data_IF_346292352134
#
_entry.id   IF_346292352134
#
_cell.length_a   1.000
_cell.length_b   1.000
_cell.length_c   1.000
_cell.angle_alpha   90.00
_cell.angle_beta   90.00
_cell.angle_gamma   90.00
#
_symmetry.space_group_name_H-M   'P 1'
#
loop_
_entity.id
_entity.type
_entity.pdbx_description
1 polymer ?
#
# COMPACT_ATOMS: atom_id res chain seq x y z
N UNK A 1 3.63 -32.48 25.71
CA UNK A 1 4.12 -31.58 26.82
C UNK A 1 3.78 -30.28 26.63
N UNK A 2 3.21 -29.49 27.50
CA UNK A 2 3.16 -28.19 27.40
C UNK A 2 3.83 -28.13 28.78
N UNK A 3 5.35 -26.61 27.81
CA UNK A 3 6.28 -26.59 28.83
C UNK A 3 5.63 -25.31 29.45
N UNK A 4 6.27 -25.25 30.76
CA UNK A 4 5.64 -24.61 31.85
C UNK A 4 5.89 -23.00 31.24
N UNK A 5 4.68 -22.09 31.65
CA UNK A 5 4.84 -20.77 31.69
C UNK A 5 5.14 -19.36 31.01
N UNK A 6 6.00 -20.07 30.01
CA UNK A 6 6.13 -18.75 29.09
C UNK A 6 4.94 -17.46 28.76
N UNK A 7 5.50 -16.54 29.72
CA UNK A 7 5.30 -15.32 30.13
C UNK A 7 4.54 -14.76 28.59
N UNK A 8 3.05 -14.65 28.48
CA UNK A 8 2.55 -14.02 26.88
C UNK A 8 2.03 -12.76 27.16
N UNK A 9 2.72 -11.82 26.39
CA UNK A 9 1.60 -10.70 26.28
C UNK A 9 1.02 -11.09 24.76
N UNK A 10 -0.22 -10.76 25.02
CA UNK A 10 -1.09 -11.29 23.48
C UNK A 10 -1.70 -9.64 23.49
N UNK A 11 -1.80 -8.79 21.76
CA UNK A 11 -2.10 -7.85 21.72
C UNK A 11 -3.56 -7.63 20.30
N UNK A 12 -5.08 -8.21 20.75
CA UNK A 12 -6.10 -8.45 20.53
C UNK A 12 -7.05 -7.68 20.53
N UNK A 13 -7.82 -7.02 19.05
CA UNK A 13 -7.42 -6.59 18.26
C UNK A 13 -6.18 -5.87 18.35
N UNK A 14 -5.44 -6.27 17.39
CA UNK A 14 -4.70 -4.42 17.01
C UNK A 14 -5.27 -3.53 16.44
N UNK A 15 -4.70 -2.18 16.54
CA UNK A 15 -5.31 -1.10 16.01
C UNK A 15 -4.33 -0.44 14.62
N UNK A 16 -5.14 0.28 14.11
CA UNK A 16 -3.79 1.06 12.99
C UNK A 16 -3.61 0.43 11.80
N UNK A 17 -4.47 -1.25 11.67
CA UNK A 17 -4.32 -1.46 10.63
C UNK A 17 -5.65 -1.64 9.81
N UNK A 18 -5.62 -2.09 8.24
CA UNK A 18 -6.72 -2.99 7.84
C UNK A 18 -6.61 -4.07 8.12
N UNK A 19 -7.83 -4.61 8.22
CA UNK A 19 -8.62 -6.25 8.67
C UNK A 19 -8.28 -6.37 9.66
N UNK A 20 -8.12 -7.81 10.23
CA UNK A 20 -7.87 -8.38 11.18
C UNK A 20 -6.55 -8.80 11.67
N UNK A 21 -5.86 -8.76 12.79
CA UNK A 21 -4.51 -8.90 13.36
C UNK A 21 -3.92 -9.48 14.82
N UNK A 22 -3.18 -10.23 15.09
CA UNK A 22 -3.19 -10.13 16.36
C UNK A 22 -1.37 -10.33 16.83
N UNK A 23 -0.87 -9.90 17.45
CA UNK A 23 0.36 -9.96 17.75
C UNK A 23 0.40 -10.63 19.39
N UNK A 24 1.70 -11.39 18.91
CA UNK A 24 1.77 -12.39 20.51
C UNK A 24 3.21 -12.03 20.45
N UNK A 25 3.66 -11.74 21.76
CA UNK A 25 5.12 -11.55 22.33
C UNK A 25 4.85 -12.66 23.41
N UNK A 26 5.87 -13.71 23.20
CA UNK A 26 6.62 -14.60 23.97
C UNK A 26 7.65 -14.15 24.92
N UNK A 27 7.77 -14.12 26.29
CA UNK A 27 8.73 -12.64 27.00
C UNK A 27 9.86 -14.65 27.60
N UNK A 28 11.25 -14.51 27.51
CA UNK A 28 12.20 -15.52 28.21
C UNK A 28 11.87 -15.05 29.59
N UNK A 29 12.61 -16.14 30.55
CA UNK A 29 12.45 -15.71 31.86
C UNK A 29 13.07 -14.48 32.51
N UNK A 30 14.03 -14.11 31.77
CA UNK A 30 14.74 -12.30 31.98
C UNK A 30 13.91 -11.28 31.53
N UNK A 31 12.64 -11.48 31.05
CA UNK A 31 11.88 -10.32 30.35
C UNK A 31 12.37 -10.21 29.29
N UNK A 32 13.45 -10.55 28.69
CA UNK A 32 13.41 -9.69 27.23
C UNK A 32 12.60 -10.87 26.45
N UNK A 33 12.64 -10.37 24.92
CA UNK A 33 11.72 -10.63 23.53
C UNK A 33 12.10 -12.15 23.55
N UNK A 34 11.66 -12.91 23.66
CA UNK A 34 12.21 -14.48 22.59
C UNK A 34 11.40 -15.08 21.00
N UNK A 35 10.23 -14.04 21.11
CA UNK A 35 9.91 -13.91 20.23
C UNK A 35 8.65 -13.18 19.66
N UNK A 36 8.22 -12.69 18.51
CA UNK A 36 7.22 -11.70 18.54
C UNK A 36 6.38 -12.27 17.17
N UNK A 37 5.30 -12.59 17.35
CA UNK A 37 4.76 -13.12 16.04
C UNK A 37 2.86 -12.04 15.66
N UNK A 38 3.29 -11.55 14.29
CA UNK A 38 1.87 -11.36 13.81
C UNK A 38 1.16 -12.00 12.92
N UNK A 39 0.32 -12.60 13.49
CA UNK A 39 -0.78 -13.80 13.07
C UNK A 39 -1.85 -12.49 12.30
N UNK A 40 -2.04 -13.05 11.19
CA UNK A 40 -3.58 -12.96 10.23
C UNK A 40 -4.53 -13.70 10.50
N UNK A 41 -5.39 -13.87 10.91
CA UNK A 41 -6.52 -14.53 11.97
C UNK A 41 -7.76 -14.70 10.92
N UNK A 42 -7.76 -13.93 9.69
CA UNK A 42 -8.77 -14.19 9.17
C UNK A 42 -8.71 -15.01 7.77
N UNK A 43 -9.69 -15.97 7.24
CA UNK A 43 -9.13 -16.23 6.06
C UNK A 43 -11.00 -16.56 5.43
N UNK A 44 -10.83 -16.08 3.99
CA UNK A 44 -11.66 -15.93 3.04
C UNK A 44 -11.74 -17.17 2.01
N UNK A 45 -10.42 -17.53 1.53
CA UNK A 45 -10.55 -18.90 0.64
C UNK A 45 -10.74 -18.48 -0.59
N UNK A 46 -10.23 -17.19 -1.15
CA UNK A 46 -10.76 -16.78 -2.50
C UNK A 46 -10.03 -17.39 -3.71
N UNK A 47 -8.93 -17.88 -3.39
CA UNK A 47 -8.47 -19.23 -4.23
C UNK A 47 -9.25 -20.40 -4.98
N UNK A 48 -9.61 -20.89 -3.38
CA UNK A 48 -10.90 -21.72 -3.48
C UNK A 48 -11.98 -21.16 -4.34
N UNK A 49 -12.22 -20.14 -3.80
CA UNK A 49 -13.62 -19.58 -4.52
C UNK A 49 -13.85 -19.14 -5.84
N UNK A 50 -13.07 -19.01 -6.37
CA UNK A 50 -12.67 -18.53 -7.89
C UNK A 50 -12.36 -19.88 -8.74
N UNK A 51 -12.06 -20.71 -8.41
CA UNK A 51 -12.06 -22.07 -9.21
C UNK A 51 -12.94 -22.54 -9.73
N UNK A 52 -12.67 -22.74 -10.98
CA UNK A 52 -14.48 -22.94 -11.78
C UNK A 52 -14.98 -22.51 -12.18
N UNK A 53 -14.80 -21.05 -12.00
CA UNK A 53 -15.89 -19.60 -12.43
C UNK A 53 -14.90 -19.17 -13.84
N UNK A 54 -15.80 -18.17 -14.49
CA UNK A 54 -15.87 -18.12 -15.98
C UNK A 54 -14.19 -17.06 -15.36
N UNK A 55 -13.67 -16.89 -16.25
CA UNK A 55 -12.44 -16.05 -15.76
C UNK A 55 -12.68 -14.57 -16.16
N UNK A 56 -13.89 -14.32 -16.65
CA UNK A 56 -14.02 -12.85 -16.84
C UNK A 56 -14.89 -12.16 -15.42
N UNK A 57 -15.66 -13.20 -14.82
CA UNK A 57 -16.39 -12.97 -13.67
C UNK A 57 -15.11 -12.56 -12.55
N UNK A 58 -13.94 -12.82 -12.27
CA UNK A 58 -12.83 -13.14 -11.28
C UNK A 58 -12.34 -11.66 -10.80
N UNK A 59 -12.28 -10.68 -12.05
CA UNK A 59 -12.15 -9.57 -11.58
C UNK A 59 -13.40 -8.56 -10.55
N UNK A 60 -14.55 -8.76 -10.82
CA UNK A 60 -15.51 -8.79 -10.14
C UNK A 60 -15.65 -9.25 -8.68
N UNK A 61 -15.56 -10.63 -8.57
CA UNK A 61 -14.91 -11.30 -7.46
C UNK A 61 -14.54 -10.65 -6.75
N UNK A 62 -13.09 -10.94 -6.98
CA UNK A 62 -11.59 -10.59 -6.12
C UNK A 62 -11.81 -9.35 -5.47
N UNK A 63 -12.24 -8.02 -6.14
CA UNK A 63 -13.01 -6.78 -5.10
C UNK A 63 -13.75 -7.34 -3.79
N UNK A 64 -14.21 -8.29 -3.75
CA UNK A 64 -14.92 -8.47 -1.92
C UNK A 64 -13.58 -8.94 -1.00
N UNK A 65 -12.55 -9.09 -1.57
CA UNK A 65 -11.26 -9.33 -0.66
C UNK A 65 -11.07 -8.13 0.43
N UNK A 66 -11.44 -6.88 0.02
CA UNK A 66 -10.92 -5.58 0.67
C UNK A 66 -12.53 -4.30 0.16
N UNK A 67 -12.69 -3.83 1.08
CA UNK A 67 -13.53 -2.34 1.15
C UNK A 67 -13.31 -1.67 0.82
N UNK A 68 -11.65 -1.52 1.41
CA UNK A 68 -11.10 -0.19 1.31
C UNK A 68 -10.05 -0.24 -0.07
N UNK A 69 -9.72 -1.11 -0.84
CA UNK A 69 -8.69 -1.43 -1.73
C UNK A 69 -9.46 -2.13 -3.10
N UNK A 70 -10.56 -2.22 -3.01
CA UNK A 70 -11.49 -2.82 -4.50
C UNK A 70 -10.80 -2.98 -5.83
N UNK A 71 -10.34 -1.68 -6.14
CA UNK A 71 -9.85 -0.68 -7.46
C UNK A 71 -8.35 -1.94 -7.37
N UNK A 72 -7.54 -1.79 -6.53
CA UNK A 72 -6.44 -2.90 -6.67
C UNK A 72 -6.80 -4.39 -7.16
N UNK A 73 -7.55 -5.16 -6.12
CA UNK A 73 -7.86 -6.45 -6.48
C UNK A 73 -8.48 -6.67 -7.96
N UNK A 74 -9.22 -5.78 -8.33
CA UNK A 74 -9.76 -5.31 -9.51
C UNK A 74 -8.99 -5.41 -10.48
N UNK A 75 -7.81 -4.65 -10.40
CA UNK A 75 -7.01 -4.40 -11.81
C UNK A 75 -5.80 -5.41 -11.91
N UNK A 76 -5.48 -5.76 -10.78
CA UNK A 76 -4.83 -7.05 -10.77
C UNK A 76 -5.45 -8.06 -11.40
N UNK A 77 -6.41 -8.73 -11.02
CA UNK A 77 -7.17 -9.78 -12.09
C UNK A 77 -7.67 -9.45 -13.02
N UNK A 78 -7.70 -8.27 -13.38
CA UNK A 78 -7.59 -7.85 -14.87
C UNK A 78 -6.80 -8.10 -15.62
N UNK A 79 -5.65 -7.62 -15.54
CA UNK A 79 -4.24 -7.78 -15.62
C UNK A 79 -4.65 -9.27 -16.03
N UNK A 80 -4.17 -10.39 -15.04
CA UNK A 80 -3.95 -11.54 -14.99
C UNK A 80 -4.85 -11.98 -16.40
N UNK A 81 -6.12 -11.73 -16.11
CA UNK A 81 -7.50 -12.24 -17.31
C UNK A 81 -6.73 -11.90 -18.29
N UNK A 82 -6.51 -10.40 -18.78
CA UNK A 82 -5.67 -10.49 -20.02
C UNK A 82 -4.81 -10.87 -20.73
N UNK A 83 -3.81 -11.72 -20.01
CA UNK A 83 -2.50 -12.58 -20.22
C UNK A 83 -3.52 -14.05 -20.54
N UNK A 84 -4.62 -14.69 -19.66
CA UNK A 84 -4.92 -15.97 -20.14
C UNK A 84 -5.60 -15.72 -21.03
N UNK A 85 -6.49 -14.43 -21.83
CA UNK A 85 -7.37 -14.46 -22.92
C UNK A 85 -6.42 -13.94 -24.54
N UNK A 86 -4.81 -13.87 -23.74
CA UNK A 86 -3.93 -13.73 -24.71
C UNK A 86 -3.81 -12.26 -25.80
N UNK A 87 -4.42 -11.34 -24.65
CA UNK A 87 -4.33 -9.61 -24.66
C UNK A 87 -2.89 -9.37 -24.55
N UNK A 88 -1.77 -9.05 -25.27
CA UNK A 88 -0.65 -8.36 -25.47
C UNK A 88 -0.38 -6.74 -24.93
N UNK A 89 -1.57 -6.13 -25.50
CA UNK A 89 -1.44 -4.76 -25.62
C UNK A 89 -2.93 -4.35 -25.49
N UNK A 90 -3.20 -3.27 -24.24
CA UNK A 90 -4.28 -2.61 -24.11
C UNK A 90 -4.87 -1.73 -25.13
N UNK A 91 -5.96 -1.34 -25.81
CA UNK A 91 -6.38 -0.12 -25.90
C UNK A 91 -5.45 0.68 -25.22
N UNK A 92 -4.46 1.88 -25.69
CA UNK A 92 -4.71 3.13 -25.60
C UNK A 92 -5.67 3.81 -24.10
N UNK A 93 -6.80 3.77 -24.74
CA UNK A 93 -7.49 4.64 -24.06
C UNK A 93 -7.76 3.77 -22.72
N UNK A 94 -8.43 2.37 -22.79
CA UNK A 94 -8.71 1.28 -21.91
C UNK A 94 -7.33 1.66 -20.86
N UNK A 95 -6.21 1.57 -21.06
CA UNK A 95 -5.12 1.33 -20.30
C UNK A 95 -4.88 3.05 -19.66
N UNK A 96 -5.15 3.98 -20.29
CA UNK A 96 -5.22 5.74 -19.76
C UNK A 96 -6.40 5.27 -18.56
N UNK A 97 -7.76 4.89 -18.56
CA UNK A 97 -8.72 4.86 -17.75
C UNK A 97 -8.44 3.90 -16.84
N UNK A 98 -7.94 2.76 -17.08
CA UNK A 98 -7.57 1.59 -15.79
C UNK A 98 -6.50 2.69 -14.84
N UNK A 99 -5.81 3.19 -15.42
CA UNK A 99 -4.23 3.83 -14.91
C UNK A 99 -4.75 5.13 -13.67
N UNK A 100 -5.92 6.09 -14.52
CA UNK A 100 -6.70 7.08 -13.67
C UNK A 100 -7.66 6.29 -12.38
N UNK A 101 -8.12 5.00 -12.79
CA UNK A 101 -8.68 4.37 -11.74
C UNK A 101 -8.27 4.02 -10.34
N UNK A 102 -6.68 3.47 -10.81
CA UNK A 102 -6.24 3.14 -10.04
C UNK A 102 -5.08 4.20 -9.25
N UNK A 103 -4.73 5.44 -9.68
CA UNK A 103 -4.20 6.60 -9.25
C UNK A 103 -5.25 7.35 -7.98
N UNK A 104 -6.30 7.26 -8.35
CA UNK A 104 -7.63 7.41 -7.68
C UNK A 104 -8.31 6.72 -6.11
N UNK A 105 -8.02 5.47 -6.75
CA UNK A 105 -7.55 4.28 -5.27
C UNK A 105 -6.40 4.66 -4.62
N UNK A 106 -5.18 5.03 -5.35
CA UNK A 106 -3.74 5.60 -4.34
C UNK A 106 -3.87 6.60 -3.23
N UNK A 107 -4.52 7.92 -3.73
CA UNK A 107 -5.02 8.96 -3.53
C UNK A 107 -6.02 8.49 -2.58
N UNK A 108 -6.91 7.98 -2.59
CA UNK A 108 -7.89 7.28 -1.85
C UNK A 108 -7.45 6.51 -0.53
N UNK A 109 -6.75 6.17 -0.61
CA UNK A 109 -6.07 5.17 0.17
C UNK A 109 -5.30 5.74 1.19
N UNK A 110 -4.09 6.21 0.43
CA UNK A 110 -2.69 6.86 1.05
C UNK A 110 -3.78 8.28 2.10
N UNK A 111 -4.92 8.75 1.59
CA UNK A 111 -5.43 9.79 2.23
C UNK A 111 -6.42 9.16 3.39
N UNK A 112 -6.62 8.05 3.68
CA UNK A 112 -7.12 6.83 4.97
C UNK A 112 -5.98 6.88 5.48
N UNK A 113 -4.65 6.03 5.24
CA UNK A 113 -3.81 5.77 5.83
C UNK A 113 -3.03 7.12 6.91
N UNK A 114 -2.77 8.19 6.03
CA UNK A 114 -2.09 9.27 6.37
C UNK A 114 -3.36 10.20 7.64
N UNK A 115 -4.17 10.31 7.39
CA UNK A 115 -5.12 11.20 7.92
C UNK A 115 -5.72 10.40 9.10
N UNK A 116 -6.12 8.74 8.72
CA UNK A 116 -7.08 8.65 9.57
C UNK A 116 -6.43 7.45 10.41
N UNK A 117 -5.40 6.97 10.19
CA UNK A 117 -4.82 5.72 10.94
C UNK A 117 -3.22 6.45 11.80
N UNK A 118 -1.84 7.24 10.38
CA UNK A 118 -1.30 7.46 11.31
C UNK A 118 -1.14 9.45 12.10
N UNK A 119 -1.66 9.89 11.63
CA UNK A 119 -2.05 11.49 12.01
C UNK A 119 -2.24 11.78 13.33
N UNK A 120 -3.42 11.20 13.96
CA UNK A 120 -4.29 11.35 15.15
C UNK A 120 -3.31 10.60 16.03
N UNK A 121 -1.93 9.78 15.89
CA UNK A 121 -0.83 9.53 16.75
C UNK A 121 -0.54 10.29 16.71
N UNK A 122 0.00 11.18 15.44
CA UNK A 122 0.86 11.50 15.38
C UNK A 122 0.93 13.51 16.00
N UNK A 123 -0.43 13.84 16.01
CA UNK A 123 -0.92 14.93 16.14
C UNK A 123 -1.42 15.02 18.08
N UNK A 124 -1.82 14.01 18.51
CA UNK A 124 -1.62 13.82 19.93
C UNK A 124 -0.55 12.96 20.84
N UNK A 125 0.16 12.90 20.10
CA UNK A 125 1.29 12.59 20.67
C UNK A 125 1.07 10.54 21.16
N UNK A 126 2.29 9.74 21.31
CA UNK A 126 1.89 8.18 21.17
C UNK A 126 1.37 7.94 22.79
N UNK A 127 1.48 8.72 23.71
CA UNK A 127 1.22 8.88 25.20
C UNK A 127 -0.40 9.73 25.34
N UNK A 128 -0.67 10.27 24.14
CA UNK A 128 -2.13 10.71 24.36
C UNK A 128 -3.33 10.07 24.86
N UNK A 129 -4.26 10.79 25.52
CA UNK A 129 -5.52 9.98 26.11
C UNK A 129 -6.18 9.24 24.46
N UNK A 130 -6.16 8.20 24.83
CA UNK A 130 -6.45 7.18 23.33
C UNK A 130 -7.76 8.13 22.91
N UNK A 131 -8.46 8.26 24.03
CA UNK A 131 -10.02 8.76 23.49
C UNK A 131 -10.43 10.10 22.39
N UNK A 132 -8.89 10.77 21.95
CA UNK A 132 -8.53 11.58 21.98
C UNK A 132 -7.86 11.42 20.55
N UNK A 133 -6.81 10.46 20.50
CA UNK A 133 -6.31 9.81 19.09
C UNK A 133 -7.18 9.07 18.24
N UNK A 134 -7.99 9.63 17.56
CA UNK A 134 -8.84 9.44 16.90
C UNK A 134 -9.56 10.14 15.56
N UNK A 135 -9.99 10.53 14.46
CA UNK A 135 -10.50 10.92 13.68
C UNK A 135 -11.88 12.04 14.20
N UNK A 136 -12.67 11.90 15.50
CA UNK A 136 -13.55 12.41 15.82
C UNK A 136 -12.37 13.70 16.61
N UNK A 137 -11.54 13.35 17.67
CA UNK A 137 -10.33 14.18 18.56
C UNK A 137 -9.51 15.15 17.32
N UNK A 138 -9.24 14.45 15.94
CA UNK A 138 -8.92 15.58 15.09
C UNK A 138 -9.53 16.24 14.68
N UNK A 139 -11.14 15.97 14.17
CA UNK A 139 -12.55 16.80 13.72
C UNK A 139 -12.12 18.13 14.80
N UNK A 140 -12.31 18.16 15.79
CA UNK A 140 -12.58 18.66 17.19
C UNK A 140 -11.81 20.08 17.12
N UNK A 141 -10.53 19.27 17.17
CA UNK A 141 -9.23 19.87 17.90
C UNK A 141 -8.14 20.55 16.58
N UNK A 142 -8.61 19.78 15.28
CA UNK A 142 -7.67 20.44 13.91
C UNK A 142 -8.85 20.21 12.76
N UNK A 143 -9.65 20.92 12.96
CA UNK A 143 -10.50 21.14 12.26
C UNK A 143 -10.21 21.21 10.70
N UNK A 144 -9.17 22.04 10.19
CA UNK A 144 -8.60 22.46 8.93
C UNK A 144 -7.63 21.05 8.47
N UNK A 145 -7.20 20.43 9.12
CA UNK A 145 -6.31 18.66 9.08
C UNK A 145 -7.88 17.96 8.94
N UNK A 146 -9.01 17.69 9.22
CA UNK A 146 -9.89 17.15 8.97
C UNK A 146 -10.60 16.90 7.79
N UNK A 147 -10.48 18.92 7.30
CA UNK A 147 -10.87 19.08 5.93
C UNK A 147 -10.13 18.40 5.07
N UNK A 148 -8.83 18.28 4.77
CA UNK A 148 -8.24 17.94 3.94
C UNK A 148 -8.52 16.17 3.68
N UNK A 149 -8.32 15.80 5.55
CA UNK A 149 -8.78 14.32 5.25
C UNK A 149 -10.06 14.06 4.09
N UNK A 150 -10.98 14.45 4.17
CA UNK A 150 -11.66 14.30 4.15
C UNK A 150 -12.49 14.74 2.59
N UNK A 151 -11.89 15.87 2.21
CA UNK A 151 -11.80 16.29 0.89
C UNK A 151 -10.76 15.36 -0.24
N UNK A 152 -9.81 15.09 0.16
CA UNK A 152 -8.93 14.51 -0.38
C UNK A 152 -9.35 12.99 -1.01
N UNK A 153 -9.67 12.72 0.43
CA UNK A 153 -10.16 10.82 0.40
C UNK A 153 -11.46 11.12 -0.39
N UNK A 154 -11.86 11.93 -0.82
CA UNK A 154 -13.19 11.91 -1.60
C UNK A 154 -13.06 12.52 -2.92
N UNK A 155 -11.95 13.12 -3.13
CA UNK A 155 -11.39 13.07 -4.61
C UNK A 155 -11.20 12.11 -5.29
N UNK A 156 -10.34 11.31 -4.87
CA UNK A 156 -10.22 9.69 -5.49
C UNK A 156 -10.93 9.15 -5.54
N UNK A 157 -12.10 9.06 -4.59
CA UNK A 157 -13.32 8.33 -5.05
C UNK A 157 -14.24 8.62 -6.09
N UNK A 158 -14.16 10.29 -6.06
CA UNK A 158 -14.70 10.71 -7.18
C UNK A 158 -14.22 10.67 -8.28
N UNK A 159 -12.89 10.24 -8.89
CA UNK A 159 -12.25 9.80 -10.23
C UNK A 159 -12.51 8.00 -10.12
N UNK A 160 -12.74 7.76 -8.94
CA UNK A 160 -12.88 5.61 -9.36
C UNK A 160 -14.25 5.97 -9.58
N UNK A 161 -15.24 6.78 -9.10
CA UNK A 161 -16.50 7.00 -9.65
C UNK A 161 -17.04 7.61 -11.11
N UNK A 162 -16.03 7.90 -11.46
CA UNK A 162 -16.17 8.95 -12.49
C UNK A 162 -16.25 7.83 -13.78
N UNK A 163 -15.10 7.07 -13.53
CA UNK A 163 -14.75 6.00 -14.88
C UNK A 163 -15.60 4.51 -14.79
N UNK A 164 -15.84 4.34 -12.95
CA UNK A 164 -16.11 2.71 -12.74
C UNK A 164 -17.67 2.37 -12.43
N UNK A 165 -18.10 3.76 -12.42
CA UNK A 165 -19.93 4.16 -11.75
C UNK A 165 -19.97 3.76 -10.10
N UNK A 166 -18.75 3.39 -9.59
CA UNK A 166 -19.53 3.70 -8.00
C UNK A 166 -17.83 3.73 -7.21
N UNK A 167 -18.24 4.80 -6.00
CA UNK A 167 -16.75 4.83 -5.09
C UNK A 167 -16.34 3.28 -4.65
N UNK A 168 -17.10 2.52 -4.19
CA UNK A 168 -16.23 1.19 -3.59
C UNK A 168 -17.14 0.28 -4.72
N UNK A 169 -15.98 -0.95 -5.20
CA UNK A 169 -16.46 -1.62 -5.62
C UNK A 169 -16.85 -1.69 -7.16
N UNK A 170 -16.00 -0.62 -8.07
CA UNK A 170 -16.23 -0.33 -9.00
C UNK A 170 -16.36 -1.23 -10.35
N UNK A 171 -16.87 -1.29 -11.31
CA UNK A 171 -16.88 -2.45 -12.35
C UNK A 171 -16.46 -1.58 -14.07
N UNK A 172 -14.81 -1.23 -13.94
CA UNK A 172 -14.49 -1.15 -15.05
C UNK A 172 -13.96 -2.13 -16.32
N UNK A 173 -12.62 -2.58 -15.35
CA UNK A 173 -11.51 -3.33 -16.13
C UNK A 173 -12.63 -4.51 -16.57
N UNK A 174 -12.45 -4.87 -17.94
CA UNK A 174 -12.47 -6.38 -18.48
C UNK A 174 -11.46 -6.93 -19.09
N UNK A 175 -11.58 -8.32 -19.60
CA UNK A 175 -10.47 -8.66 -20.25
C UNK A 175 -10.49 -8.03 -21.47
N UNK A 176 -9.16 -7.62 -22.21
CA UNK A 176 -8.75 -7.07 -23.19
C UNK A 176 -9.29 -5.64 -23.32
N UNK A 177 -9.94 -4.87 -22.00
CA UNK A 177 -10.52 -3.26 -22.20
C UNK A 177 -10.70 -3.01 -20.83
N UNK A 178 -11.77 -2.22 -21.36
CA UNK A 178 -12.81 -1.36 -20.18
C UNK A 178 -14.06 -1.52 -20.92
N UNK A 179 -15.27 -1.21 -20.10
CA UNK A 179 -16.55 -1.33 -20.46
C UNK A 179 -17.24 0.28 -20.16
N UNK A 180 -16.54 1.30 -20.19
CA UNK A 180 -16.90 2.39 -19.98
C UNK A 180 -15.63 3.53 -20.07
N UNK A 181 -15.83 4.82 -20.55
CA UNK A 181 -14.89 5.94 -20.99
C UNK A 181 -15.48 7.08 -19.72
N UNK A 182 -14.30 7.56 -19.44
CA UNK A 182 -14.18 9.00 -18.83
C UNK A 182 -15.38 10.00 -19.80
N UNK A 183 -16.40 10.39 -19.28
CA UNK A 183 -17.16 11.48 -19.87
C UNK A 183 -16.68 12.80 -19.82
N UNK A 184 -16.73 14.00 -20.67
CA UNK A 184 -15.70 15.12 -20.88
C UNK A 184 -16.29 16.00 -19.39
N UNK A 185 -17.99 15.61 -19.03
CA UNK A 185 -18.38 16.25 -18.13
C UNK A 185 -17.72 15.89 -16.64
N UNK A 186 -17.38 14.57 -16.72
CA UNK A 186 -16.60 14.56 -15.11
C UNK A 186 -14.83 14.59 -15.33
N UNK A 187 -14.70 14.28 -16.54
CA UNK A 187 -12.91 14.87 -16.52
C UNK A 187 -13.16 16.77 -16.42
N UNK A 188 -13.97 17.58 -17.11
CA UNK A 188 -13.76 18.26 -16.07
C UNK A 188 -14.19 19.13 -15.22
N UNK A 189 -14.99 18.21 -14.28
CA UNK A 189 -15.28 18.47 -12.98
C UNK A 189 -14.02 17.96 -11.97
N UNK A 190 -13.34 16.82 -12.07
CA UNK A 190 -12.38 16.31 -12.02
C UNK A 190 -11.32 17.29 -11.78
N UNK A 191 -10.76 17.76 -12.92
CA UNK A 191 -10.02 19.27 -13.19
C UNK A 191 -10.11 20.07 -12.32
N UNK A 192 -11.33 20.95 -12.32
CA UNK A 192 -11.79 21.93 -11.54
C UNK A 192 -11.86 21.51 -10.01
N UNK A 193 -11.37 20.88 -9.48
CA UNK A 193 -10.76 21.21 -8.42
C UNK A 193 -9.19 20.32 -7.91
N UNK A 194 -8.09 20.01 -8.87
CA UNK A 194 -7.33 19.17 -8.59
C UNK A 194 -6.37 20.08 -8.34
N UNK A 195 -6.09 21.77 -8.40
CA UNK A 195 -5.61 22.26 -7.90
C UNK A 195 -5.42 22.39 -6.49
N UNK A 196 -6.41 22.28 -6.18
CA UNK A 196 -7.05 22.80 -4.48
C UNK A 196 -6.44 21.39 -3.84
N UNK A 197 -6.82 19.94 -4.14
CA UNK A 197 -6.37 18.61 -3.91
C UNK A 197 -4.90 19.17 -3.72
N UNK A 198 -3.68 19.50 -4.85
CA UNK A 198 -2.36 19.79 -4.87
C UNK A 198 -2.06 20.03 -3.38
N UNK A 199 -2.52 21.41 -3.36
CA UNK A 199 -2.20 22.51 -2.81
C UNK A 199 -2.23 21.64 -1.03
N UNK A 200 -3.40 21.50 -1.13
CA UNK A 200 -4.02 20.44 0.99
C UNK A 200 -2.82 19.38 0.61
N UNK A 201 -2.28 18.67 -0.51
CA UNK A 201 -1.23 17.44 -0.07
C UNK A 201 -0.20 17.99 0.09
N UNK A 202 0.35 18.92 -0.20
CA UNK A 202 1.56 19.87 -0.06
C UNK A 202 1.70 20.12 1.03
N UNK A 203 0.24 20.81 1.82
CA UNK A 203 0.04 20.98 3.37
C UNK A 203 0.02 20.17 4.11
N UNK A 204 -0.71 18.88 3.81
CA UNK A 204 -0.08 17.68 4.60
C UNK A 204 1.05 17.09 4.84
N UNK A 205 2.00 17.45 3.28
CA UNK A 205 3.25 16.94 3.91
C UNK A 205 4.14 17.87 4.58
N UNK A 206 4.31 19.06 4.74
CA UNK A 206 4.97 19.98 5.90
C UNK A 206 4.29 19.94 6.97
N UNK A 207 2.95 19.60 7.02
CA UNK A 207 2.32 18.79 8.93
C UNK A 207 3.54 17.87 9.24
N UNK A 208 3.47 16.97 7.93
CA UNK A 208 3.61 15.77 8.50
C UNK A 208 5.49 15.96 8.76
N UNK A 209 5.98 16.25 8.02
CA UNK A 209 7.44 17.21 8.27
C UNK A 209 7.25 17.75 9.79
N UNK A 210 6.88 18.54 10.03
CA UNK A 210 6.87 19.23 11.22
C UNK A 210 6.50 18.24 12.30
N UNK A 211 5.43 17.51 12.10
CA UNK A 211 5.28 16.22 13.05
C UNK A 211 6.31 15.41 13.59
N UNK A 212 7.03 14.81 12.60
CA UNK A 212 8.46 13.80 12.39
C UNK A 212 9.65 14.99 13.64
N UNK A 213 9.71 15.73 12.58
CA UNK A 213 10.44 16.60 13.46
C UNK A 213 9.94 17.10 14.97
N UNK A 214 9.11 17.06 15.54
CA UNK A 214 8.67 17.10 16.56
C UNK A 214 9.28 16.20 17.60
N UNK A 215 9.10 14.58 17.43
CA UNK A 215 9.95 13.75 18.02
C UNK A 215 10.87 12.92 17.18
N UNK A 216 12.01 13.84 16.73
CA UNK A 216 12.43 13.11 15.55
C UNK A 216 12.92 12.13 16.34
N UNK A 217 13.94 11.99 17.48
CA UNK A 217 14.10 10.58 17.96
C UNK A 217 13.74 9.13 18.34
N UNK A 218 12.28 9.78 18.63
CA UNK A 218 11.44 8.52 18.63
C UNK A 218 11.44 7.99 16.94
N UNK A 219 10.74 8.96 16.24
CA UNK A 219 10.27 8.79 14.75
C UNK A 219 11.73 7.67 13.81
N UNK A 220 12.80 8.52 14.13
CA UNK A 220 14.18 7.66 13.68
C UNK A 220 14.42 5.93 14.27
N UNK A 221 13.80 5.94 15.45
CA UNK A 221 13.93 4.79 16.00
C UNK A 221 12.95 3.64 16.27
N UNK A 222 11.58 4.61 15.36
CA UNK A 222 10.31 3.69 15.17
C UNK A 222 10.21 2.40 14.55
N UNK A 223 9.90 1.71 14.11
CA UNK A 223 9.74 0.60 13.20
C UNK A 223 11.45 0.57 12.25
N UNK A 224 12.24 0.81 12.92
CA UNK A 224 13.60 1.16 11.70
C UNK A 224 14.57 -0.42 11.70
N UNK A 225 14.78 -0.72 10.49
CA UNK A 225 15.29 -2.20 10.77
C UNK A 225 15.95 -2.33 9.11
N UNK A 226 16.58 -2.96 8.95
CA UNK A 226 17.21 -2.85 7.64
C UNK A 226 16.43 -4.11 7.02
N UNK A 227 16.44 -4.27 5.60
CA UNK A 227 15.50 -4.91 4.83
C UNK A 227 16.17 -4.90 3.70
N UNK A 228 15.24 -5.69 2.58
CA UNK A 228 15.54 -5.57 1.41
C UNK A 228 14.09 -4.87 0.77
N UNK A 229 13.88 -3.99 -0.15
CA UNK A 229 13.23 -3.86 -1.02
C UNK A 229 12.75 -4.57 -2.25
N UNK A 230 11.00 -4.52 -2.32
CA UNK A 230 10.92 -4.89 -3.48
C UNK A 230 9.82 -4.13 -3.92
N UNK A 231 9.82 -3.56 -5.52
CA UNK A 231 8.62 -2.75 -6.35
C UNK A 231 8.61 -2.70 -7.58
N UNK A 232 7.61 -2.07 -8.11
CA UNK A 232 7.56 -1.60 -9.53
C UNK A 232 8.26 -1.04 -9.93
N UNK A 233 8.97 -1.03 -11.17
CA UNK A 233 10.06 0.59 -11.76
C UNK A 233 9.40 0.46 -12.98
N UNK A 234 9.48 1.41 -14.19
CA UNK A 234 9.53 1.70 -15.16
C UNK A 234 10.68 1.03 -16.09
N UNK A 235 10.26 0.96 -17.43
CA UNK A 235 11.59 0.75 -18.30
C UNK A 235 12.92 1.94 -18.01
N UNK A 236 12.22 3.06 -17.46
CA UNK A 236 13.23 3.82 -18.17
C UNK A 236 13.85 4.36 -16.60
N UNK A 237 13.23 3.61 -15.52
CA UNK A 237 13.75 3.60 -14.51
C UNK A 237 12.94 4.66 -12.73
N UNK A 238 11.35 4.78 -13.97
CA UNK A 238 10.73 5.90 -12.91
C UNK A 238 10.25 5.08 -12.31
N UNK A 239 9.58 5.70 -11.15
CA UNK A 239 8.31 5.15 -10.23
C UNK A 239 6.98 4.37 -11.45
N UNK A 240 6.70 2.95 -10.72
CA UNK A 240 5.44 3.22 -11.63
C UNK A 240 4.67 1.87 -10.69
N UNK A 241 3.60 3.02 -10.73
CA UNK A 241 2.57 2.19 -9.45
C UNK A 241 1.30 1.06 -10.60
N UNK A 242 1.39 0.78 -11.39
CA UNK A 242 0.39 0.46 -12.33
C UNK A 242 1.24 -1.02 -13.16
N UNK A 243 2.25 -0.26 -13.80
CA UNK A 243 2.87 -1.19 -14.45
C UNK A 243 4.43 -1.75 -14.30
N UNK A 244 5.11 -1.49 -15.26
CA UNK A 244 6.90 -1.73 -15.53
C UNK A 244 6.72 -3.56 -14.58
N UNK A 245 7.99 -3.45 -14.29
CA UNK A 245 8.82 -4.67 -13.62
C UNK A 245 9.04 -4.68 -12.22
N UNK A 246 9.56 -5.75 -11.83
CA UNK A 246 9.88 -6.48 -10.24
C UNK A 246 11.19 -6.21 -10.74
N UNK A 247 11.41 -4.80 -10.06
CA UNK A 247 13.39 -4.55 -9.00
C UNK A 247 13.06 -4.49 -7.67
N UNK A 248 14.23 -5.52 -7.04
CA UNK A 248 14.97 -5.88 -5.67
C UNK A 248 16.20 -5.22 -5.77
N UNK A 249 16.07 -4.81 -4.34
CA UNK A 249 17.54 -3.84 -3.89
C UNK A 249 17.88 -4.36 -2.45
N UNK A 250 19.02 -4.49 -2.09
CA UNK A 250 19.22 -4.96 -0.66
C UNK A 250 19.50 -3.74 -0.03
N UNK A 251 19.54 -3.56 1.83
CA UNK A 251 19.62 -2.74 2.56
C UNK A 251 20.63 -1.92 1.86
N UNK A 252 21.96 -2.27 1.09
CA UNK A 252 22.60 -1.31 0.84
C UNK A 252 22.44 0.07 -0.35
N UNK A 253 21.44 -0.52 -1.36
CA UNK A 253 21.11 -0.06 -2.34
C UNK A 253 21.48 -1.10 -3.66
N UNK A 254 22.25 -2.18 -3.30
CA UNK A 254 22.50 -3.14 -4.20
C UNK A 254 21.40 -3.60 -4.90
N UNK A 255 21.43 -3.68 -6.41
CA UNK A 255 20.51 -4.60 -6.94
C UNK A 255 19.94 -6.03 -6.57
N UNK A 256 19.40 -6.32 -6.16
CA UNK A 256 19.34 -8.14 -6.42
C UNK A 256 19.03 -8.89 -7.62
N UNK A 257 17.69 -8.03 -7.98
CA UNK A 257 17.20 -8.29 -9.71
C UNK A 257 16.68 -7.02 -10.12
N UNK A 258 16.48 -7.10 -11.29
CA UNK A 258 15.63 -5.99 -12.38
C UNK A 258 15.33 -6.24 -13.50
N UNK A 259 14.24 -5.72 -13.54
CA UNK A 259 13.57 -5.97 -14.85
C UNK A 259 12.55 -7.33 -15.19
N UNK A 260 12.50 -7.63 -13.85
CA UNK A 260 12.03 -9.10 -13.82
C UNK A 260 9.92 -8.87 -14.20
N UNK A 261 9.78 -9.51 -15.29
CA UNK A 261 8.20 -9.30 -15.41
C UNK A 261 7.30 -10.09 -14.27
N UNK A 262 5.72 -9.89 -14.51
CA UNK A 262 5.22 -10.34 -13.07
C UNK A 262 5.08 -11.88 -13.47
N UNK A 263 5.12 -12.22 -15.08
CA UNK A 263 5.21 -13.39 -15.10
C UNK A 263 6.15 -14.52 -15.08
N UNK A 264 7.49 -13.93 -14.49
CA UNK A 264 8.28 -14.77 -13.67
C UNK A 264 8.40 -14.57 -12.11
N UNK A 265 7.81 -13.74 -11.50
CA UNK A 265 7.96 -13.85 -10.34
C UNK A 265 8.16 -15.46 -9.74
N UNK A 266 7.70 -16.01 -9.97
CA UNK A 266 7.77 -17.38 -9.21
C UNK A 266 9.35 -17.73 -9.03
N UNK A 267 10.02 -18.03 -9.94
CA UNK A 267 11.56 -17.71 -10.04
C UNK A 267 12.27 -17.33 -9.05
N UNK A 268 11.85 -15.83 -8.87
CA UNK A 268 12.67 -14.93 -7.70
C UNK A 268 12.26 -15.07 -6.68
N UNK A 269 10.80 -14.92 -6.13
CA UNK A 269 9.89 -14.98 -4.93
C UNK A 269 9.64 -16.21 -4.19
N UNK A 270 9.54 -16.64 -3.20
CA UNK A 270 9.29 -18.02 -2.80
C UNK A 270 8.05 -17.65 -1.67
N UNK A 271 7.34 -18.67 -1.16
CA UNK A 271 6.35 -18.27 0.26
C UNK A 271 6.88 -18.98 0.70
N UNK A 272 6.71 -18.93 2.23
CA UNK A 272 6.95 -19.77 3.40
C UNK A 272 5.70 -19.62 3.96
N UNK A 273 4.65 -21.40 4.60
CA UNK A 273 3.44 -21.08 5.45
C UNK A 273 4.28 -21.44 7.18
N UNK A 274 3.31 -20.53 7.62
CA UNK A 274 3.57 -20.55 9.20
C UNK A 274 2.29 -21.30 9.50
N UNK A 275 2.16 -22.22 10.53
CA UNK A 275 1.03 -22.77 11.61
C UNK A 275 0.04 -22.15 12.15
N UNK A 276 0.78 -20.60 12.44
CA UNK A 276 0.41 -19.54 13.41
C UNK A 276 -0.28 -18.77 13.00
N UNK A 277 -0.71 -18.45 11.44
CA UNK A 277 -0.97 -17.09 10.81
C UNK A 277 -1.25 -17.77 9.28
N UNK A 278 -2.48 -17.01 8.79
CA UNK A 278 -3.48 -17.17 7.53
C UNK A 278 -2.31 -16.80 6.24
N UNK A 279 -1.29 -15.67 6.55
CA UNK A 279 -0.40 -14.92 6.19
C UNK A 279 0.36 -15.81 5.16
N UNK A 280 0.88 -15.74 4.00
CA UNK A 280 1.96 -16.49 3.44
C UNK A 280 3.18 -15.55 3.45
N UNK A 281 4.22 -15.51 3.95
CA UNK A 281 5.54 -15.22 3.97
C UNK A 281 6.21 -15.35 2.92
N UNK A 282 6.55 -13.86 1.73
CA UNK A 282 7.14 -14.31 0.58
C UNK A 282 8.55 -13.62 1.08
N UNK A 283 9.94 -14.39 0.04
CA UNK A 283 10.55 -14.03 0.29
C UNK A 283 12.08 -13.98 -1.08
N UNK A 284 12.62 -13.28 -1.11
CA UNK A 284 13.45 -13.44 -1.89
C UNK A 284 14.26 -14.74 -2.32
N UNK A 285 14.24 -15.50 -3.72
CA UNK A 285 14.74 -16.95 -3.44
C UNK A 285 16.09 -16.87 -3.30
N UNK A 286 16.97 -16.01 -3.90
CA UNK A 286 18.48 -16.23 -3.95
C UNK A 286 18.78 -15.83 -2.62
N UNK A 287 18.63 -15.23 -1.54
CA UNK A 287 18.85 -14.74 -0.47
C UNK A 287 18.70 -16.32 0.64
N UNK A 288 17.77 -16.71 0.24
CA UNK A 288 16.89 -18.08 1.12
C UNK A 288 16.18 -16.95 2.33
N UNK A 289 15.06 -17.88 2.79
CA UNK A 289 14.07 -17.83 3.96
C UNK A 289 14.50 -17.11 4.84
N UNK A 290 16.03 -17.44 5.24
CA UNK A 290 16.07 -16.21 7.12
C UNK A 290 16.98 -15.22 5.77
N UNK A 291 17.49 -14.11 4.69
CA UNK A 291 17.80 -12.75 4.64
C UNK A 291 16.98 -12.51 3.71
N UNK A 292 16.06 -13.13 2.92
CA UNK A 292 15.41 -12.92 1.26
C UNK A 292 13.62 -12.20 1.75
N UNK A 293 13.77 -11.95 3.16
CA UNK A 293 12.36 -11.43 3.35
C UNK A 293 12.51 -9.52 3.36
N UNK A 294 11.42 -8.88 2.68
CA UNK A 294 11.50 -7.39 2.36
C UNK A 294 10.17 -6.81 2.26
N UNK A 295 10.76 -5.67 1.88
CA UNK A 295 9.81 -4.25 2.45
C UNK A 295 9.12 -4.29 0.91
N UNK A 296 7.93 -4.20 0.77
CA UNK A 296 6.82 -3.59 -0.37
C UNK A 296 6.10 -1.54 0.01
N UNK A 297 5.74 -1.92 -0.82
CA UNK A 297 4.60 -0.12 -0.20
C UNK A 297 5.68 0.92 -0.62
N UNK A 298 5.12 2.50 -0.12
CA UNK A 298 5.75 3.77 -0.36
C UNK A 298 7.42 3.79 0.25
N UNK A 299 7.86 3.32 0.98
CA UNK A 299 9.17 2.55 1.11
C UNK A 299 10.00 2.11 0.03
N UNK A 300 9.72 1.19 0.01
CA UNK A 300 10.14 0.21 -1.42
C UNK A 300 10.00 1.26 -2.81
N UNK A 301 8.50 1.71 -2.67
CA UNK A 301 8.48 2.52 -4.18
C UNK A 301 10.12 3.30 -4.17
N UNK A 302 9.91 4.50 -3.27
CA UNK A 302 10.86 5.03 -3.00
C UNK A 302 12.15 4.73 -3.35
N UNK A 303 12.61 3.98 -2.72
CA UNK A 303 13.98 2.88 -2.50
C UNK A 303 14.41 2.47 -3.77
N UNK A 304 13.38 2.04 -4.59
CA UNK A 304 13.27 1.16 -5.71
C UNK A 304 13.84 1.96 -7.06
N UNK A 305 12.65 2.94 -7.18
CA UNK A 305 12.93 3.66 -8.19
C UNK A 305 14.05 4.77 -8.58
N UNK A 306 14.42 5.09 -9.52
CA UNK A 306 15.86 6.31 -10.08
C UNK A 306 14.99 7.74 -9.63
N UNK A 307 13.77 7.90 -10.38
CA UNK A 307 13.39 9.24 -9.79
C UNK A 307 11.29 8.96 -10.03
N UNK A 308 10.79 10.00 -9.94
CA UNK A 308 9.09 10.02 -10.19
C UNK A 308 9.28 11.26 -11.43
N UNK A 309 8.85 10.88 -12.08
CA UNK A 309 8.09 11.44 -13.24
C UNK A 309 7.41 13.03 -13.24
N UNK A 310 6.84 13.36 -11.50
CA UNK A 310 6.28 14.36 -11.65
C UNK A 310 6.76 15.28 -10.36
N UNK A 311 7.24 16.59 -11.15
CA UNK A 311 7.68 17.70 -10.15
C UNK A 311 7.88 17.25 -8.82
N UNK A 312 7.02 17.51 -8.28
CA UNK A 312 6.43 18.03 -6.91
C UNK A 312 6.66 17.02 -6.00
N UNK A 313 6.33 15.59 -6.76
CA UNK A 313 6.66 14.19 -5.81
C UNK A 313 7.95 13.57 -5.77
N UNK A 314 8.88 14.09 -7.30
CA UNK A 314 10.41 13.51 -7.21
C UNK A 314 11.22 15.28 -6.41
N UNK A 315 10.65 16.26 -6.23
CA UNK A 315 11.05 17.35 -4.99
C UNK A 315 11.36 16.70 -3.68
N UNK A 316 10.16 16.14 -3.07
CA UNK A 316 9.40 15.28 -2.28
C UNK A 316 10.37 14.23 -1.55
N UNK A 317 11.01 13.12 -3.11
CA UNK A 317 11.46 11.93 -2.79
C UNK A 317 12.58 12.46 -2.59
N UNK A 318 13.44 13.69 -2.93
CA UNK A 318 14.65 13.27 -3.16
C UNK A 318 14.83 14.19 -1.60
N UNK A 319 14.45 15.00 -1.40
CA UNK A 319 14.22 15.36 0.20
C UNK A 319 14.16 14.23 1.62
N UNK A 320 13.09 13.64 0.83
CA UNK A 320 13.20 12.44 1.99
C UNK A 320 14.68 11.32 1.68
N UNK A 321 15.10 11.63 0.57
CA UNK A 321 16.12 10.40 0.33
C UNK A 321 17.51 10.86 1.27
N UNK A 322 17.43 12.58 1.38
CA UNK A 322 18.69 13.29 1.81
C UNK A 322 19.37 12.00 3.23
N UNK A 323 18.85 12.31 4.12
CA UNK A 323 19.06 11.50 4.89
C UNK A 323 20.43 10.25 4.64
N UNK A 324 20.00 9.53 3.70
CA UNK A 324 20.47 7.95 3.51
C UNK A 324 21.90 8.36 2.82
N UNK A 325 21.97 9.56 2.45
CA UNK A 325 23.31 9.73 1.55
C UNK A 325 23.43 9.06 0.16
N UNK A 326 22.69 8.59 -0.07
CA UNK A 326 22.45 7.74 -1.12
C UNK A 326 22.20 6.35 -1.07
N UNK A 327 22.07 5.73 -0.35
CA UNK A 327 21.79 4.40 0.69
C UNK A 327 19.67 4.19 0.51
N UNK A 328 19.21 3.30 0.72
CA UNK A 328 17.98 3.06 1.20
C UNK A 328 17.47 4.06 2.00
N UNK A 329 16.72 4.27 2.73
CA UNK A 329 16.03 5.22 3.83
C UNK A 329 14.86 4.45 4.61
#
# INVERSE_FOLDING_TARGET
>A
MTSPDTRRIVIDPITRIEGHGKVTIVLNDDDSIGEARFHVVEFRGFERFIRGRPYWEVPMIVQRLCGICPVSHHLCSAKTMDLIAGVDQLPTTAEKVRRLMHYGQLLQSNAVHYFHLATPDLLFGFEGPSRQRNIVGTIENYPEVAKWAIFIRKYGQEVIKAVGGKKIHPSLAIPGGVNTNLSIADRDALRGSIDQIVAWSLDALELCKRLVHQDAPRMAAFGTFESNYVSLVAENGAMDLYGGTLRAIDRNGATIFDGVTPAQYDDYIGDEVRSWSYMKFPYIRSLGKADGWYRVGPLAQINCCDFIDTPLAERARREFKQPGAGKPV
#
